data_IF_218207317426
#
_entry.id   IF_218207317426
#
_cell.length_a   1.000
_cell.length_b   1.000
_cell.length_c   1.000
_cell.angle_alpha   90.00
_cell.angle_beta   90.00
_cell.angle_gamma   90.00
#
_symmetry.space_group_name_H-M   'P 1'
#
loop_
_entity.id
_entity.type
_entity.pdbx_description
1 polymer ?
#
# COMPACT_ATOMS: atom_id res chain seq x y z
N UNK A 1 -16.07 10.17 13.10
CA UNK A 1 -15.44 9.09 13.74
C UNK A 1 -13.98 9.05 14.13
N UNK A 2 -13.92 8.14 14.38
CA UNK A 2 -12.34 8.20 15.27
C UNK A 2 -11.98 7.08 14.50
N UNK A 3 -10.56 8.33 14.03
CA UNK A 3 -9.70 7.19 13.03
C UNK A 3 -8.48 6.52 13.71
N UNK A 4 -8.73 6.82 15.11
CA UNK A 4 -7.63 5.97 15.84
C UNK A 4 -7.53 4.48 16.55
N UNK A 5 -8.45 4.07 16.45
CA UNK A 5 -8.50 2.95 16.68
C UNK A 5 -8.19 1.62 16.05
N UNK A 6 -8.78 1.70 14.97
CA UNK A 6 -8.57 0.80 13.42
C UNK A 6 -7.28 0.99 13.28
N UNK A 7 -6.67 2.23 13.05
CA UNK A 7 -5.00 2.24 12.60
C UNK A 7 -4.17 1.29 13.71
N UNK A 8 -4.15 1.42 14.94
CA UNK A 8 -2.80 0.40 15.97
C UNK A 8 -3.49 -0.77 15.64
N UNK A 9 -4.01 -1.31 15.38
CA UNK A 9 -4.13 -2.98 15.12
C UNK A 9 -3.55 -3.67 14.00
N UNK A 10 -4.27 -2.54 12.52
CA UNK A 10 -3.65 -3.11 11.05
C UNK A 10 -2.19 -2.91 10.91
N UNK A 11 -1.79 -1.90 11.82
CA UNK A 11 -0.58 -0.96 11.77
C UNK A 11 0.99 -2.62 11.26
N UNK A 12 1.07 -3.27 12.10
CA UNK A 12 1.50 -4.17 12.20
C UNK A 12 1.87 -5.09 10.96
N UNK A 13 0.41 -5.65 10.59
CA UNK A 13 0.45 -6.47 9.59
C UNK A 13 0.92 -5.59 8.21
N UNK A 14 0.53 -4.05 8.19
CA UNK A 14 0.79 -3.40 7.28
C UNK A 14 2.48 -3.26 6.62
N UNK A 15 2.79 -2.59 8.39
CA UNK A 15 4.21 -2.53 8.21
C UNK A 15 5.17 -3.88 7.98
N UNK A 16 4.52 -5.00 8.04
CA UNK A 16 5.41 -5.95 7.57
C UNK A 16 5.45 -6.39 6.34
N UNK A 17 4.13 -6.13 5.45
CA UNK A 17 3.43 -5.93 4.36
C UNK A 17 4.37 -5.47 3.40
N UNK A 18 4.49 -3.74 3.72
CA UNK A 18 5.21 -2.83 3.13
C UNK A 18 7.33 -3.45 3.24
N UNK A 19 7.41 -3.67 4.21
CA UNK A 19 8.98 -4.41 4.67
C UNK A 19 9.42 -5.81 3.50
N UNK A 20 8.31 -6.32 3.66
CA UNK A 20 8.94 -7.51 2.56
C UNK A 20 8.73 -7.65 1.29
N UNK A 21 8.05 -6.10 0.95
CA UNK A 21 8.06 -5.92 -0.62
C UNK A 21 8.44 -4.73 -0.71
N UNK A 22 9.40 -3.86 -0.22
CA UNK A 22 10.68 -3.17 -0.78
C UNK A 22 10.44 -1.79 -0.36
N UNK A 23 9.34 -1.79 0.07
CA UNK A 23 8.87 -0.30 0.58
C UNK A 23 9.49 0.38 1.72
N UNK A 24 10.51 0.86 1.42
CA UNK A 24 11.38 2.12 2.02
C UNK A 24 11.31 3.42 2.06
N UNK A 25 11.67 3.43 2.88
CA UNK A 25 12.18 5.55 2.66
C UNK A 25 13.60 5.61 1.46
N UNK A 26 13.33 6.31 0.60
CA UNK A 26 14.02 6.96 -0.55
C UNK A 26 13.90 6.34 -1.81
N UNK A 27 12.98 4.74 -1.66
CA UNK A 27 12.61 4.28 -2.58
C UNK A 27 11.42 4.39 -3.58
N UNK A 28 11.80 5.04 -5.29
CA UNK A 28 10.93 4.80 -6.02
C UNK A 28 9.94 4.00 -6.30
N UNK A 29 8.44 4.70 -5.59
CA UNK A 29 7.62 3.88 -6.14
C UNK A 29 6.24 4.42 -7.33
N UNK A 30 6.12 3.38 -8.13
CA UNK A 30 5.62 3.74 -9.59
C UNK A 30 4.11 3.33 -9.74
N UNK A 31 2.88 4.04 -9.71
CA UNK A 31 1.48 3.07 -10.12
C UNK A 31 1.41 2.79 -11.44
N UNK A 32 1.26 1.43 -11.33
CA UNK A 32 1.15 0.57 -12.38
C UNK A 32 -0.30 0.29 -13.13
N UNK A 33 -1.22 -0.24 -12.45
CA UNK A 33 -2.18 -0.32 -12.49
C UNK A 33 -3.48 -0.43 -11.67
N UNK A 34 -4.81 0.16 -12.25
CA UNK A 34 -5.83 0.26 -11.07
C UNK A 34 -6.71 -0.81 -11.80
N UNK A 35 -7.04 -2.05 -11.52
CA UNK A 35 -8.13 -2.70 -11.73
C UNK A 35 -9.25 -2.71 -10.85
N UNK A 36 -10.17 -1.57 -11.26
CA UNK A 36 -11.40 -1.34 -10.24
C UNK A 36 -12.35 -2.66 -10.71
N UNK A 37 -12.55 -3.55 -11.39
CA UNK A 37 -13.38 -4.72 -11.59
C UNK A 37 -12.57 -5.85 -10.63
N UNK A 38 -11.20 -5.99 -10.40
CA UNK A 38 -10.85 -6.97 -9.11
C UNK A 38 -10.30 -6.35 -8.03
N UNK A 39 -10.49 -5.21 -7.76
CA UNK A 39 -10.44 -3.75 -6.56
C UNK A 39 -8.91 -3.99 -6.19
N UNK A 40 -8.11 -3.99 -7.43
CA UNK A 40 -6.53 -4.30 -6.88
C UNK A 40 -5.60 -3.09 -7.78
N UNK A 41 -4.51 -2.77 -7.00
CA UNK A 41 -3.82 -1.72 -7.22
C UNK A 41 -2.46 -2.16 -7.57
N UNK A 42 -1.78 -2.04 -8.45
CA UNK A 42 -0.39 -2.83 -9.04
C UNK A 42 0.66 -1.69 -9.05
N UNK A 43 1.45 -1.64 -7.94
CA UNK A 43 2.65 -0.76 -8.25
C UNK A 43 4.00 -1.34 -8.25
N UNK A 44 5.32 -0.83 -9.16
CA UNK A 44 6.56 -0.69 -9.03
C UNK A 44 7.16 -0.44 -7.49
N UNK A 45 7.91 -1.33 -7.10
CA UNK A 45 8.66 -0.88 -5.88
C UNK A 45 9.89 -1.58 -6.49
N UNK A 46 11.32 -0.71 -6.76
CA UNK A 46 12.56 -1.05 -6.75
C UNK A 46 12.71 -2.20 -8.06
N UNK A 47 11.96 -1.99 -8.69
CA UNK A 47 11.68 -3.14 -10.42
C UNK A 47 10.80 -4.19 -10.02
N UNK A 48 10.53 -4.36 -8.76
CA UNK A 48 9.19 -5.57 -8.34
C UNK A 48 7.75 -4.70 -8.57
N UNK A 49 6.53 -5.78 -9.13
CA UNK A 49 5.13 -5.62 -9.17
C UNK A 49 4.54 -6.10 -7.93
N UNK A 50 3.73 -5.09 -7.26
CA UNK A 50 3.53 -5.35 -6.27
C UNK A 50 1.52 -4.94 -6.14
N UNK A 51 1.00 -6.01 -6.36
CA UNK A 51 -0.41 -5.67 -6.43
C UNK A 51 -0.86 -5.83 -5.19
N UNK A 52 -1.93 -4.65 -4.47
CA UNK A 52 -2.75 -4.68 -3.18
C UNK A 52 -3.65 -4.73 -3.43
N UNK A 53 -4.90 -4.89 -2.27
CA UNK A 53 -6.34 -4.33 -2.44
C UNK A 53 -6.03 -2.64 -2.32
N UNK A 54 -7.08 -2.08 -2.86
CA UNK A 54 -7.09 -0.54 -3.03
C UNK A 54 -7.33 0.24 -1.37
N UNK A 55 -7.51 -0.31 -0.93
CA UNK A 55 -7.99 -0.41 0.73
C UNK A 55 -6.57 -0.27 1.05
N UNK A 56 -5.67 -1.26 1.40
CA UNK A 56 -4.37 -0.99 1.41
C UNK A 56 -3.60 -0.02 0.60
N UNK A 57 -4.29 0.17 -0.36
CA UNK A 57 -3.09 1.57 -1.06
C UNK A 57 -3.75 3.00 -0.89
N UNK A 58 -5.02 3.12 -0.26
CA UNK A 58 -5.57 4.14 0.39
C UNK A 58 -4.80 4.70 1.99
N UNK A 59 -4.28 3.50 2.57
CA UNK A 59 -3.74 3.68 3.63
C UNK A 59 -2.18 3.95 3.94
N UNK A 60 -1.84 3.75 2.41
CA UNK A 60 -0.58 3.92 2.58
C UNK A 60 -0.32 5.49 1.45
N UNK A 61 -1.17 5.62 0.87
CA UNK A 61 -1.16 6.98 0.04
C UNK A 61 -2.18 8.06 0.84
N UNK A 62 -1.19 9.11 1.56
CA UNK A 62 -2.61 10.38 1.98
C UNK A 62 -2.64 11.02 0.17
N UNK A 63 -4.03 11.16 0.05
CA UNK A 63 -4.81 12.20 -0.98
C UNK A 63 -3.49 13.53 -0.69
N UNK A 64 -3.57 13.44 -1.89
CA UNK A 64 -3.30 14.93 -2.53
C UNK A 64 -4.24 15.62 -3.00
#
# INVERSE_FOLDING_TARGET
>A
RRISEVAEHEVPDLLRFLGNHGFRLGVEVEAVELSRGAGTFTVRVGGEDVAMSVEVARKIWIDA
#
